data_IF_502981186790
#
_entry.id   IF_502981186790
#
_cell.length_a   1.000
_cell.length_b   1.000
_cell.length_c   1.000
_cell.angle_alpha   90.00
_cell.angle_beta   90.00
_cell.angle_gamma   90.00
#
_symmetry.space_group_name_H-M   'P 1'
#
loop_
_entity.id
_entity.type
_entity.pdbx_description
1 polymer ?
#
# COMPACT_ATOMS: atom_id res chain seq x y z
N UNK A 1 -11.95 38.58 56.65
CA UNK A 1 -11.12 37.16 56.18
C UNK A 1 -11.76 36.89 54.90
N UNK A 2 -11.14 37.35 54.21
CA UNK A 2 -11.23 36.91 52.27
C UNK A 2 -10.83 35.73 51.96
N UNK A 3 -11.14 34.37 51.97
CA UNK A 3 -10.31 33.46 51.60
C UNK A 3 -10.34 33.14 50.14
N UNK A 4 -9.34 33.12 49.54
CA UNK A 4 -9.09 32.84 47.88
C UNK A 4 -9.11 31.57 47.84
N UNK A 5 -9.91 30.55 47.04
CA UNK A 5 -9.71 28.89 46.74
C UNK A 5 -9.07 29.14 45.62
N UNK A 6 -7.73 28.20 45.21
CA UNK A 6 -7.11 28.06 43.73
C UNK A 6 -7.96 27.10 43.12
N UNK A 7 -7.81 26.98 42.02
CA UNK A 7 -8.57 26.49 40.67
C UNK A 7 -7.18 25.59 40.48
N UNK A 8 -7.20 24.16 40.52
CA UNK A 8 -6.58 23.56 40.14
C UNK A 8 -6.61 22.98 38.50
N UNK A 9 -5.95 23.42 37.35
CA UNK A 9 -5.81 23.09 36.61
C UNK A 9 -5.10 21.80 36.06
N UNK A 10 -5.89 20.88 35.85
CA UNK A 10 -5.76 19.59 35.11
C UNK A 10 -5.20 19.50 33.63
N UNK A 11 -3.81 19.67 33.58
CA UNK A 11 -3.37 19.24 32.07
C UNK A 11 -3.34 18.15 32.12
N UNK A 12 -4.69 17.16 31.28
CA UNK A 12 -4.49 15.82 30.95
C UNK A 12 -3.09 16.48 29.30
N UNK A 13 -2.22 15.98 29.50
CA UNK A 13 -0.57 15.35 29.09
C UNK A 13 -1.34 13.95 28.56
N UNK A 14 -2.01 14.00 26.81
CA UNK A 14 -2.27 12.81 25.73
C UNK A 14 -0.44 12.21 25.54
N UNK A 15 0.12 11.53 26.30
CA UNK A 15 1.18 10.82 25.91
C UNK A 15 0.70 9.74 24.97
N UNK A 16 1.28 9.78 23.68
CA UNK A 16 1.12 8.54 22.88
C UNK A 16 1.88 7.16 23.63
N UNK A 17 0.92 6.56 23.80
CA UNK A 17 1.81 5.45 24.34
C UNK A 17 2.05 4.72 23.00
N UNK A 18 3.26 4.62 22.24
CA UNK A 18 3.38 3.91 21.19
C UNK A 18 4.29 2.75 21.97
N UNK A 19 4.09 2.38 23.30
CA UNK A 19 5.57 1.06 23.90
C UNK A 19 4.29 -0.17 24.29
N UNK A 20 3.09 -0.50 23.50
CA UNK A 20 3.19 -1.76 23.63
C UNK A 20 2.21 -2.42 22.64
N UNK A 21 2.70 -1.65 21.24
CA UNK A 21 2.12 -2.40 20.44
C UNK A 21 2.58 -3.55 19.70
N UNK A 22 2.26 -4.73 19.67
CA UNK A 22 3.72 -5.74 18.77
C UNK A 22 3.89 -4.94 17.67
N UNK A 23 5.39 -4.69 17.46
CA UNK A 23 5.93 -4.31 15.98
C UNK A 23 5.38 -5.27 15.12
N UNK A 24 5.03 -4.57 13.66
CA UNK A 24 4.87 -5.55 12.46
C UNK A 24 6.51 -5.54 11.85
N UNK A 25 6.35 -6.97 11.28
CA UNK A 25 7.36 -7.82 10.89
C UNK A 25 7.76 -6.60 9.24
N UNK A 26 9.01 -6.41 9.14
CA UNK A 26 9.15 -5.67 7.81
C UNK A 26 9.48 -6.61 6.54
N UNK A 27 9.15 -6.90 5.21
CA UNK A 27 9.23 -7.71 3.80
C UNK A 27 11.06 -8.25 4.54
N UNK A 28 11.76 -7.83 4.58
CA UNK A 28 13.19 -8.97 4.97
C UNK A 28 13.35 -9.24 5.86
N UNK A 29 12.51 -9.62 6.76
CA UNK A 29 12.06 -9.93 8.34
C UNK A 29 11.41 -11.15 7.79
N UNK A 30 10.86 -11.22 6.97
CA UNK A 30 9.93 -12.23 6.30
C UNK A 30 10.01 -13.15 5.72
N UNK A 31 9.66 -14.82 6.48
CA UNK A 31 10.18 -15.81 5.00
C UNK A 31 8.86 -15.27 3.75
N UNK A 32 9.59 -14.74 3.03
CA UNK A 32 8.62 -14.91 1.82
C UNK A 32 8.62 -15.90 0.72
N UNK A 33 7.58 -16.73 0.29
CA UNK A 33 6.91 -17.51 -0.18
C UNK A 33 6.80 -17.04 -1.60
N UNK A 34 7.21 -16.73 -2.62
CA UNK A 34 6.46 -16.47 -4.05
C UNK A 34 6.50 -17.41 -4.86
N UNK A 35 5.20 -17.39 -5.61
CA UNK A 35 5.22 -18.19 -6.89
C UNK A 35 6.05 -17.76 -7.64
N UNK A 36 6.32 -18.46 -8.92
CA UNK A 36 6.68 -18.58 -10.35
C UNK A 36 6.06 -17.44 -10.84
N UNK A 37 5.08 -17.08 -10.45
CA UNK A 37 4.62 -16.17 -10.96
C UNK A 37 4.37 -14.32 -10.55
N UNK A 38 4.63 -14.52 -9.52
CA UNK A 38 5.43 -13.24 -8.36
C UNK A 38 6.43 -12.97 -8.29
N UNK A 39 7.88 -13.60 -8.94
CA UNK A 39 8.95 -13.87 -9.12
C UNK A 39 9.96 -12.41 -9.82
N UNK A 40 9.32 -12.50 -11.06
CA UNK A 40 9.02 -11.25 -12.24
C UNK A 40 8.26 -10.05 -11.65
N UNK A 41 7.54 -10.00 -10.98
CA UNK A 41 6.40 -9.08 -10.25
C UNK A 41 5.41 -9.23 -11.29
N UNK A 42 4.55 -7.69 -11.31
CA UNK A 42 2.99 -8.08 -12.34
C UNK A 42 3.59 -7.05 -13.49
N UNK A 43 3.34 -7.29 -14.41
CA UNK A 43 2.81 -6.12 -15.06
C UNK A 43 1.54 -6.73 -16.30
N UNK A 44 0.91 -5.86 -16.73
CA UNK A 44 -0.62 -6.02 -17.34
C UNK A 44 -0.85 -6.54 -18.77
N UNK A 45 0.56 -6.55 -19.39
CA UNK A 45 0.56 -6.62 -21.05
C UNK A 45 -0.46 -7.94 -21.36
N UNK A 46 -0.23 -9.01 -20.76
CA UNK A 46 -1.15 -10.22 -20.57
C UNK A 46 -2.97 -10.11 -20.36
N UNK A 47 -3.18 -8.66 -20.19
CA UNK A 47 -4.35 -9.06 -19.85
C UNK A 47 -5.54 -7.98 -20.36
N UNK A 48 -6.30 -8.47 -21.04
CA UNK A 48 -7.38 -7.70 -21.95
C UNK A 48 -8.10 -6.34 -21.41
N UNK A 49 -7.89 -5.61 -21.90
CA UNK A 49 -8.72 -4.11 -21.33
C UNK A 49 -10.02 -4.41 -20.73
N UNK A 50 -10.33 -4.10 -19.70
CA UNK A 50 -11.59 -4.28 -19.36
C UNK A 50 -11.06 -4.25 -17.55
N UNK A 51 -12.67 -4.89 -17.64
CA UNK A 51 -12.49 -5.48 -15.77
C UNK A 51 -11.95 -6.85 -15.65
N UNK A 52 -11.42 -7.09 -14.52
CA UNK A 52 -10.86 -7.97 -13.90
C UNK A 52 -10.84 -8.51 -12.46
N UNK A 53 -10.88 -9.54 -12.18
CA UNK A 53 -11.05 -9.92 -10.88
C UNK A 53 -9.91 -11.18 -10.08
N UNK A 54 -9.63 -11.75 -11.06
CA UNK A 54 -8.23 -12.28 -10.59
C UNK A 54 -7.07 -12.18 -11.38
N UNK A 55 -5.57 -12.22 -11.25
CA UNK A 55 -4.96 -12.35 -12.46
C UNK A 55 -3.49 -12.92 -11.28
N UNK A 56 -3.12 -13.83 -11.51
CA UNK A 56 -1.43 -14.65 -11.09
C UNK A 56 -2.31 -15.49 -9.93
N UNK A 57 -3.01 -15.79 -9.93
CA UNK A 57 -3.76 -16.59 -8.02
C UNK A 57 -3.49 -15.13 -6.97
N UNK A 58 -3.71 -13.86 -7.21
CA UNK A 58 -4.48 -12.63 -6.42
C UNK A 58 -5.35 -12.81 -7.22
N UNK A 59 -6.44 -12.00 -6.39
CA UNK A 59 -7.89 -11.25 -6.37
C UNK A 59 -7.25 -10.18 -6.40
N UNK A 60 -8.11 -9.23 -7.82
CA UNK A 60 -8.25 -7.74 -7.18
C UNK A 60 -9.39 -7.09 -7.44
N UNK A 61 -9.74 -6.06 -6.79
CA UNK A 61 -11.10 -5.38 -6.36
C UNK A 61 -11.01 -4.10 -6.67
N UNK A 62 -12.34 -3.47 -7.49
CA UNK A 62 -11.65 -2.46 -8.22
C UNK A 62 -10.83 -1.99 -8.73
N UNK A 63 -10.13 -2.46 -9.63
CA UNK A 63 -9.43 -1.97 -10.64
C UNK A 63 -9.86 -2.42 -12.32
N UNK A 64 -9.32 -1.73 -13.08
CA UNK A 64 -10.11 -2.05 -14.33
C UNK A 64 -8.08 -2.26 -15.24
N UNK A 65 -7.92 -3.21 -16.22
CA UNK A 65 -6.79 -3.21 -16.89
C UNK A 65 -7.06 -2.05 -18.29
N UNK A 66 -6.12 -0.83 -17.94
CA UNK A 66 -6.51 0.10 -19.17
C UNK A 66 -4.82 0.61 -19.94
N UNK A 67 -5.27 1.47 -20.85
CA UNK A 67 -3.89 1.67 -21.17
C UNK A 67 -3.04 2.48 -20.49
N UNK A 68 -1.55 2.30 -19.67
CA UNK A 68 -1.07 3.28 -18.94
C UNK A 68 -1.09 4.61 -19.71
N UNK A 69 -0.99 4.93 -21.07
CA UNK A 69 -1.68 6.55 -21.32
C UNK A 69 -0.25 7.34 -21.43
N UNK A 70 1.33 6.85 -21.30
CA UNK A 70 1.69 7.40 -21.82
C UNK A 70 2.00 7.75 -23.45
N UNK A 71 1.77 8.99 -23.50
CA UNK A 71 2.08 9.58 -24.84
C UNK A 71 2.99 9.21 -25.48
N UNK A 72 2.68 8.13 -26.26
CA UNK A 72 3.35 7.25 -27.61
C UNK A 72 3.83 8.22 -28.64
N UNK A 73 4.73 8.07 -28.80
CA UNK A 73 5.42 9.01 -30.26
C UNK A 73 5.01 8.36 -31.18
N UNK A 74 4.92 9.16 -32.50
CA UNK A 74 3.89 8.94 -33.64
C UNK A 74 4.34 7.62 -34.63
N UNK A 75 5.58 6.98 -33.79
CA UNK A 75 6.16 5.96 -34.63
C UNK A 75 6.29 4.55 -33.47
N UNK A 76 5.52 4.52 -32.55
CA UNK A 76 5.69 3.47 -31.74
C UNK A 76 4.60 2.32 -31.78
N UNK A 77 4.95 0.99 -31.26
CA UNK A 77 4.31 -0.10 -31.95
C UNK A 77 2.81 0.07 -31.68
N UNK A 78 1.94 -0.54 -32.07
CA UNK A 78 0.80 -0.40 -31.51
C UNK A 78 0.23 -1.21 -29.99
N UNK A 79 1.11 -2.14 -29.70
CA UNK A 79 1.13 -2.65 -28.30
C UNK A 79 1.74 -2.07 -27.13
N UNK A 80 0.39 -1.36 -26.93
CA UNK A 80 0.19 -0.51 -25.76
C UNK A 80 0.47 -0.70 -24.52
N UNK A 81 1.50 -0.30 -23.46
CA UNK A 81 1.77 -0.46 -22.19
C UNK A 81 0.80 -0.86 -21.56
N UNK A 82 0.10 -1.53 -20.57
CA UNK A 82 -0.95 -1.80 -19.97
C UNK A 82 -0.84 -1.03 -18.75
N UNK A 83 -1.86 -0.95 -17.78
CA UNK A 83 -1.53 -0.73 -16.50
C UNK A 83 -3.09 -0.72 -15.66
N UNK A 84 -3.22 -0.86 -14.54
CA UNK A 84 -3.99 -1.15 -13.56
C UNK A 84 -5.06 0.37 -13.51
N UNK A 85 -6.13 1.27 -13.70
CA UNK A 85 -6.34 2.19 -13.27
C UNK A 85 -7.66 1.61 -12.12
N UNK A 86 -8.03 2.60 -11.29
CA UNK A 86 -9.00 2.14 -10.01
C UNK A 86 -8.70 3.48 -9.44
N UNK A 87 -9.88 3.90 -8.21
CA UNK A 87 -10.46 5.12 -7.88
C UNK A 87 -9.90 5.07 -6.24
N UNK A 88 -8.80 5.63 -5.68
CA UNK A 88 -8.90 5.50 -4.37
C UNK A 88 -9.54 6.73 -3.63
N UNK A 89 -10.08 6.44 -2.65
CA UNK A 89 -11.43 7.14 -1.45
C UNK A 89 -10.85 7.40 -0.10
N UNK A 90 -11.25 8.08 0.54
CA UNK A 90 -11.30 8.10 2.32
C UNK A 90 -11.08 6.59 2.94
N UNK A 91 -12.64 6.18 2.59
CA UNK A 91 -13.37 4.90 2.51
C UNK A 91 -12.41 3.55 2.13
N UNK A 92 -11.75 3.26 2.94
CA UNK A 92 -10.85 1.35 2.30
C UNK A 92 -12.03 0.78 1.50
N UNK A 93 -13.14 0.48 1.97
CA UNK A 93 -14.27 -0.93 1.26
C UNK A 93 -14.40 -0.17 -0.63
N UNK A 94 -14.42 1.34 -0.37
CA UNK A 94 -14.52 1.95 -1.42
C UNK A 94 -13.46 2.18 -2.73
N UNK A 95 -12.11 1.40 -1.92
CA UNK A 95 -10.81 1.62 -2.67
C UNK A 95 -10.36 0.57 -3.19
N UNK A 96 -9.11 0.61 -3.87
CA UNK A 96 -9.11 -0.73 -4.80
C UNK A 96 -7.65 -0.60 -3.89
N UNK A 97 -7.97 -2.52 -4.05
CA UNK A 97 -7.07 -3.19 -2.83
C UNK A 97 -7.24 -4.43 -4.22
N UNK A 98 -5.57 -4.91 -3.68
CA UNK A 98 -5.65 -6.83 -3.60
C UNK A 98 -4.75 -7.90 -3.34
N UNK A 99 -5.38 -8.76 -3.43
CA UNK A 99 -4.56 -9.71 -2.27
C UNK A 99 -4.60 -11.13 -2.50
N UNK A 100 -4.25 -12.02 -1.47
CA UNK A 100 -4.25 -13.42 -1.77
C UNK A 100 -5.75 -13.74 -2.38
N UNK A 101 -5.16 -14.46 -3.54
CA UNK A 101 -6.16 -15.87 -4.13
C UNK A 101 -6.09 -17.09 -2.93
N UNK A 102 -6.69 -18.33 -3.69
CA UNK A 102 -6.44 -19.21 -3.51
C UNK A 102 -5.36 -20.16 -2.80
N UNK A 103 -4.36 -19.93 -3.39
CA UNK A 103 -3.16 -20.83 -3.33
C UNK A 103 -1.90 -20.00 -2.58
N UNK A 104 -2.44 -18.28 -2.45
CA UNK A 104 -1.29 -17.63 -1.81
C UNK A 104 -1.59 -17.74 -0.15
N UNK A 105 -0.75 -18.10 0.75
CA UNK A 105 -1.66 -17.43 1.77
C UNK A 105 -1.18 -16.21 2.86
N UNK A 106 0.02 -15.87 2.09
CA UNK A 106 0.61 -14.22 2.59
C UNK A 106 1.36 -13.62 1.43
N UNK A 107 1.94 -12.47 1.27
CA UNK A 107 2.54 -12.11 0.63
C UNK A 107 3.25 -11.02 1.31
N UNK A 108 5.10 -10.45 0.57
CA UNK A 108 5.12 -9.18 1.02
C UNK A 108 5.01 -8.21 -0.16
N UNK A 109 4.66 -6.85 -0.56
CA UNK A 109 4.61 -6.31 -1.24
C UNK A 109 6.11 -5.95 -0.92
N UNK A 110 6.75 -5.47 -2.48
CA UNK A 110 7.78 -4.90 -2.45
C UNK A 110 8.03 -3.81 -2.88
N UNK A 111 7.75 -3.15 -4.03
CA UNK A 111 7.16 -1.83 -4.30
C UNK A 111 6.35 -1.93 -4.97
N UNK A 112 5.42 -1.02 -5.65
CA UNK A 112 4.54 -0.47 -6.36
C UNK A 112 4.71 0.42 -7.21
N UNK A 113 4.58 0.93 -8.65
CA UNK A 113 4.71 2.13 -9.04
C UNK A 113 3.05 2.63 -9.38
N UNK A 114 2.47 3.43 -8.95
CA UNK A 114 1.51 4.31 -8.86
C UNK A 114 1.77 6.12 -9.40
N UNK A 115 0.94 5.91 -10.24
CA UNK A 115 0.50 7.21 -11.38
C UNK A 115 -0.57 7.91 -11.11
N UNK A 116 -0.80 8.53 -9.80
CA UNK A 116 -2.04 9.24 -9.77
C UNK A 116 -2.41 10.42 -10.47
N UNK A 117 -3.62 10.63 -10.85
CA UNK A 117 -4.34 11.96 -11.47
C UNK A 117 -3.66 13.17 -11.46
N UNK A 118 -3.38 13.42 -10.38
CA UNK A 118 -2.52 14.82 -9.27
C UNK A 118 -2.04 14.42 -7.90
N UNK A 119 -0.51 15.16 -8.33
CA UNK A 119 -0.02 15.29 -6.92
C UNK A 119 -0.48 15.19 -5.75
N UNK A 120 -0.61 13.88 -4.77
CA UNK A 120 -0.95 13.42 -4.08
C UNK A 120 -0.50 12.67 -2.61
N UNK A 121 -1.15 12.42 -1.58
CA UNK A 121 -0.32 11.36 -0.68
C UNK A 121 -1.11 9.83 -0.84
N UNK A 122 -0.68 9.15 -1.03
CA UNK A 122 -1.52 7.99 -0.54
C UNK A 122 -1.26 6.83 0.09
N UNK A 123 -2.01 6.06 0.82
CA UNK A 123 -1.83 5.35 1.92
C UNK A 123 -2.19 3.94 1.62
N UNK A 124 -1.10 3.21 1.99
CA UNK A 124 -0.95 2.06 1.72
C UNK A 124 -1.73 1.06 2.99
N UNK A 125 -2.43 0.11 3.23
CA UNK A 125 -3.14 -0.61 4.21
C UNK A 125 -3.22 -2.00 3.79
N UNK A 126 -1.99 -2.81 4.43
CA UNK A 126 -1.60 -3.93 4.31
C UNK A 126 -2.53 -4.67 5.79
N UNK A 127 -3.64 -5.70 5.27
CA UNK A 127 -3.96 -6.83 6.20
C UNK A 127 -3.56 -7.90 6.47
N UNK A 128 -3.20 -7.87 8.09
CA UNK A 128 -2.18 -9.00 8.27
C UNK A 128 -2.90 -10.02 8.82
N UNK A 129 -2.00 -11.20 8.76
CA UNK A 129 -2.98 -12.39 9.26
C UNK A 129 -3.57 -12.56 10.17
N UNK A 130 -2.94 -11.76 11.34
CA UNK A 130 -3.78 -11.61 12.88
C UNK A 130 -4.77 -10.64 12.83
N UNK A 131 -5.36 -10.39 11.50
CA UNK A 131 -6.47 -9.13 11.85
C UNK A 131 -6.33 -8.25 11.55
N UNK A 132 -5.00 -7.40 12.22
CA UNK A 132 -4.30 -6.26 12.27
C UNK A 132 -4.23 -5.25 10.81
N UNK A 133 -3.71 -4.38 11.07
CA UNK A 133 -3.56 -3.38 9.84
C UNK A 133 -2.39 -2.99 10.10
N UNK A 134 -1.27 -2.81 9.29
CA UNK A 134 -0.19 -2.33 9.04
C UNK A 134 -0.60 -1.38 7.80
N UNK A 135 -0.21 -0.14 7.76
CA UNK A 135 -0.43 0.92 7.28
C UNK A 135 0.75 2.15 6.83
N UNK A 136 1.05 2.52 5.91
CA UNK A 136 1.90 3.44 5.11
C UNK A 136 1.57 4.76 4.73
N UNK A 137 2.11 5.80 4.99
CA UNK A 137 1.79 6.83 3.65
C UNK A 137 2.83 7.58 2.68
N UNK A 138 2.70 7.40 1.10
CA UNK A 138 3.71 8.38 0.54
C UNK A 138 3.40 9.39 -0.27
N UNK A 139 4.01 10.00 -0.43
CA UNK A 139 4.01 11.14 -1.45
C UNK A 139 3.86 10.73 -3.03
N UNK A 140 3.48 10.78 -3.82
CA UNK A 140 3.00 10.25 -4.87
C UNK A 140 2.95 11.39 -6.35
N UNK A 141 3.55 11.40 -7.24
CA UNK A 141 3.79 12.54 -8.96
C UNK A 141 2.74 12.05 -9.54
N UNK A 142 1.71 12.93 -9.89
CA UNK A 142 1.08 12.72 -11.22
C UNK A 142 2.13 12.07 -12.39
N UNK A 143 3.34 12.31 -12.58
CA UNK A 143 4.05 11.34 -13.27
C UNK A 143 4.76 10.20 -12.92
N UNK A 144 4.53 9.60 -12.02
CA UNK A 144 4.52 8.42 -11.46
C UNK A 144 5.72 8.19 -10.27
N UNK A 145 5.19 7.39 -9.22
CA UNK A 145 6.14 7.19 -7.74
C UNK A 145 6.18 6.01 -7.76
N UNK A 146 7.15 5.44 -7.23
CA UNK A 146 7.55 4.18 -7.01
C UNK A 146 7.44 4.17 -5.34
N UNK A 147 6.67 3.38 -4.94
CA UNK A 147 6.40 3.50 -3.43
C UNK A 147 7.48 2.19 -3.27
N UNK A 148 8.26 1.97 -2.02
CA UNK A 148 8.57 0.81 -1.41
C UNK A 148 8.30 0.78 -0.36
N UNK A 149 7.56 -0.49 -0.10
CA UNK A 149 7.07 -0.98 1.47
C UNK A 149 8.70 -1.53 1.89
N UNK A 150 8.91 -0.80 2.98
CA UNK A 150 9.70 -1.13 4.14
C UNK A 150 9.16 -1.36 5.21
N UNK A 151 7.80 -2.08 5.92
CA UNK A 151 7.45 -1.66 7.23
C UNK A 151 6.55 -2.58 7.40
N UNK A 152 5.78 -3.02 6.20
CA UNK A 152 4.70 -4.32 6.83
C UNK A 152 4.98 -5.69 5.75
N UNK A 153 5.79 -6.33 5.93
CA UNK A 153 5.64 -7.57 5.72
C UNK A 153 4.98 -8.87 6.00
N UNK A 154 4.64 -9.52 4.61
CA UNK A 154 3.10 -10.69 5.24
C UNK A 154 2.17 -10.57 5.41
N UNK A 155 1.72 -9.53 4.04
CA UNK A 155 -0.16 -9.05 4.16
C UNK A 155 -0.77 -10.25 3.30
N UNK A 156 -2.23 -10.14 3.76
CA UNK A 156 -2.77 -10.95 3.10
C UNK A 156 -3.23 -10.09 1.80
N UNK A 157 -3.92 -8.95 2.22
CA UNK A 157 -4.39 -7.99 1.03
C UNK A 157 -3.62 -6.64 1.39
N UNK A 158 -3.42 -5.66 0.57
CA UNK A 158 -3.31 -4.87 0.33
C UNK A 158 -4.35 -3.56 -0.47
N UNK A 159 -4.28 -2.20 0.11
CA UNK A 159 -5.91 -1.60 -0.08
C UNK A 159 -4.78 -0.24 -0.22
N UNK A 160 -5.21 0.54 -1.27
CA UNK A 160 -4.54 1.62 -1.89
C UNK A 160 -6.09 2.63 -1.61
N UNK A 161 -5.60 3.88 -0.07
CA UNK A 161 -6.47 4.29 0.01
C UNK A 161 -5.78 5.99 0.04
N UNK A 162 -6.45 7.03 -0.81
CA UNK A 162 -6.89 8.47 -0.60
C UNK A 162 -7.07 9.63 0.53
N UNK A 163 -6.25 9.38 1.83
CA UNK A 163 -6.58 9.86 2.92
C UNK A 163 -6.93 11.69 2.42
N UNK A 164 -8.04 12.22 3.45
CA UNK A 164 -8.54 13.51 3.26
C UNK A 164 -7.92 13.85 3.09
N UNK A 165 -7.48 15.09 2.24
CA UNK A 165 -5.98 16.11 2.43
C UNK A 165 -6.97 17.64 1.77
N UNK A 166 -7.18 18.34 2.49
CA UNK A 166 -8.06 19.86 2.40
C UNK A 166 -7.45 20.53 1.08
N UNK A 167 -5.77 20.51 0.61
CA UNK A 167 -5.23 21.07 -0.45
C UNK A 167 -5.41 20.31 -1.87
N UNK A 168 -6.20 19.31 -2.15
CA UNK A 168 -6.20 18.80 -3.24
C UNK A 168 -7.33 18.87 -3.79
N UNK A 169 -7.47 18.64 -5.23
CA UNK A 169 -8.92 19.18 -5.78
C UNK A 169 -9.86 18.41 -5.87
N UNK A 170 -9.87 16.87 -5.03
CA UNK A 170 -11.08 16.40 -5.19
C UNK A 170 -11.09 15.19 -4.00
N UNK A 171 -11.88 15.04 -3.85
CA UNK A 171 -11.87 13.79 -2.29
C UNK A 171 -12.13 12.52 -2.59
N UNK A 172 -11.40 11.82 -3.84
CA UNK A 172 -11.06 11.09 -4.77
C UNK A 172 -10.08 10.93 -5.87
N UNK A 173 -8.86 10.51 -5.56
CA UNK A 173 -7.36 10.18 -6.93
C UNK A 173 -7.95 8.76 -7.62
N UNK A 174 -7.97 9.36 -8.57
CA UNK A 174 -7.98 8.21 -9.71
C UNK A 174 -6.49 7.52 -10.15
N UNK A 175 -5.96 6.53 -9.70
CA UNK A 175 -4.63 5.95 -9.66
C UNK A 175 -4.25 4.73 -11.21
N UNK A 176 -3.65 5.23 -11.48
CA UNK A 176 -3.05 3.96 -13.01
C UNK A 176 -1.61 3.58 -11.58
N UNK A 177 -1.19 1.93 -11.98
CA UNK A 177 -0.61 1.25 -11.62
C UNK A 177 0.20 0.38 -12.68
N UNK A 178 1.13 1.10 -13.37
CA UNK A 178 1.94 0.17 -14.66
C UNK A 178 2.62 -1.65 -13.93
N UNK A 179 3.22 -1.26 -12.30
CA UNK A 179 4.30 -2.19 -12.00
C UNK A 179 3.85 -2.41 -11.02
N UNK A 180 3.76 -3.97 -10.35
CA UNK A 180 3.79 -4.25 -9.12
C UNK A 180 5.13 -5.52 -8.79
N UNK A 181 5.73 -5.02 -7.61
CA UNK A 181 6.93 -6.20 -7.94
C UNK A 181 6.62 -6.62 -5.98
N UNK A 182 7.21 -8.10 -5.61
CA UNK A 182 6.90 -8.62 -4.27
C UNK A 182 8.50 -8.73 -3.97
N UNK A 183 8.81 -8.42 -2.98
CA UNK A 183 9.76 -9.17 -1.80
C UNK A 183 9.63 -10.77 -1.64
N UNK A 184 10.69 -11.33 -2.44
CA UNK A 184 10.45 -12.76 -2.87
C UNK A 184 11.78 -13.72 -1.54
N UNK A 185 12.49 -12.36 -1.45
CA UNK A 185 13.43 -13.09 -0.18
C UNK A 185 12.96 -13.82 1.04
N UNK A 186 14.42 -14.48 1.13
CA UNK A 186 14.28 -15.15 3.21
C UNK A 186 14.50 -14.34 3.59
N UNK A 187 14.03 -14.64 5.21
CA UNK A 187 14.51 -13.84 6.12
C UNK A 187 15.59 -13.58 6.70
N UNK A 188 16.52 -12.39 6.31
CA UNK A 188 17.72 -12.16 6.39
C UNK A 188 18.34 -11.81 7.88
N UNK A 189 17.85 -13.13 8.81
CA UNK A 189 18.47 -13.41 10.10
C UNK A 189 17.63 -13.15 11.29
N UNK A 190 17.00 -13.63 12.02
CA UNK A 190 16.04 -12.59 13.32
C UNK A 190 17.58 -12.15 14.06
N UNK A 191 18.03 -11.15 14.34
CA UNK A 191 18.59 -10.45 15.58
C UNK A 191 17.44 -9.18 16.08
N UNK A 192 16.48 -9.30 17.14
CA UNK A 192 16.02 -8.62 17.65
C UNK A 192 17.15 -7.48 18.20
N UNK A 193 16.51 -6.34 18.72
CA UNK A 193 17.65 -5.65 19.26
C UNK A 193 17.10 -6.20 20.87
N UNK A 194 18.11 -6.71 21.47
CA UNK A 194 17.62 -7.04 23.32
C UNK A 194 17.56 -5.29 23.55
N UNK A 195 16.31 -5.37 24.03
CA UNK A 195 16.04 -4.24 24.92
C UNK A 195 16.94 -4.80 26.05
N UNK A 196 17.93 -3.49 26.41
CA UNK A 196 18.74 -3.06 27.55
C UNK A 196 17.57 -2.59 28.09
N UNK A 197 17.17 -3.00 29.29
CA UNK A 197 16.38 -2.39 30.74
C UNK A 197 17.45 -1.60 30.96
N UNK A 198 17.20 0.25 31.20
CA UNK A 198 18.01 0.65 32.13
C UNK A 198 17.15 0.89 33.36
#
# INVERSE_FOLDING_TARGET
MKSFVPVLALAAGVSATFHKAPPFTCPGNTDNKCTDKQQPGFSWDDLEIGDFFNYRDFNFNGWKCEDDGDKRGRFAPRTGKRAIGGTCTSDKKKSPSFGCGPVVDRFSLGSIHVKPEFDCDLEFHYDMPDGSTCKHRSACRKSGTTVVNRQCGGAKNVTIVYPPQPNKPKPSCSVRVPTISFDCSTASSTKTPKTTKT
#
